data_IF_388644801877
#
_entry.id   IF_388644801877
#
_cell.length_a   1.000
_cell.length_b   1.000
_cell.length_c   1.000
_cell.angle_alpha   90.00
_cell.angle_beta   90.00
_cell.angle_gamma   90.00
#
_symmetry.space_group_name_H-M   'P 1'
#
loop_
_entity.id
_entity.type
_entity.pdbx_description
1 polymer ?
#
# COMPACT_ATOMS: atom_id res chain seq x y z
N UNK A 1 23.45 -15.36 -43.31
CA UNK A 1 24.21 -14.14 -42.18
C UNK A 1 22.89 -13.99 -41.53
N UNK A 2 22.93 -14.52 -40.18
CA UNK A 2 22.17 -13.75 -39.06
C UNK A 2 22.50 -12.31 -38.21
N UNK A 3 21.76 -11.69 -38.42
CA UNK A 3 21.78 -10.41 -37.63
C UNK A 3 20.49 -9.97 -37.43
N UNK A 4 19.68 -10.62 -36.33
CA UNK A 4 18.64 -10.58 -35.62
C UNK A 4 18.95 -9.14 -34.74
N UNK A 5 19.06 -7.89 -35.11
CA UNK A 5 19.15 -7.08 -34.11
C UNK A 5 17.68 -6.88 -33.37
N UNK A 6 17.71 -7.21 -32.08
CA UNK A 6 16.68 -7.45 -31.03
C UNK A 6 16.96 -5.35 -30.48
N UNK A 7 16.07 -4.58 -31.26
CA UNK A 7 16.63 -3.13 -30.38
C UNK A 7 15.22 -3.22 -29.53
N UNK A 8 15.74 -3.25 -28.33
CA UNK A 8 15.33 -3.67 -26.86
C UNK A 8 14.01 -2.63 -26.89
N UNK A 9 13.27 -2.76 -26.83
CA UNK A 9 12.03 -1.45 -26.87
C UNK A 9 11.32 -2.02 -25.36
N UNK A 10 11.20 -1.22 -24.75
CA UNK A 10 10.50 -0.74 -23.55
C UNK A 10 8.52 -1.22 -23.83
N UNK A 11 8.42 -2.55 -23.29
CA UNK A 11 7.07 -3.45 -23.58
C UNK A 11 5.93 -2.12 -22.90
N UNK A 12 5.35 -1.62 -23.79
CA UNK A 12 4.54 -0.43 -24.00
C UNK A 12 3.20 -1.49 -23.15
N UNK A 13 2.84 -3.02 -23.50
CA UNK A 13 1.56 -3.47 -23.53
C UNK A 13 1.61 -3.90 -21.87
N UNK A 14 3.13 -4.27 -21.40
CA UNK A 14 3.81 -4.65 -19.99
C UNK A 14 3.47 -3.79 -18.89
N UNK A 15 3.82 -2.80 -19.29
CA UNK A 15 3.70 -1.00 -18.35
C UNK A 15 2.65 -0.60 -18.21
N UNK A 16 1.30 -0.51 -19.68
CA UNK A 16 -0.10 -0.40 -19.42
C UNK A 16 -0.78 -1.33 -18.11
N UNK A 17 0.16 -2.48 -18.22
CA UNK A 17 -0.68 -3.76 -17.39
C UNK A 17 -0.05 -3.33 -16.06
N UNK A 18 1.09 -3.18 -15.69
CA UNK A 18 1.22 -2.59 -14.62
C UNK A 18 0.61 -1.32 -14.08
N UNK A 19 0.30 -0.31 -15.25
CA UNK A 19 -0.23 1.42 -14.45
C UNK A 19 -1.76 0.37 -13.92
N UNK A 20 -2.32 -0.08 -14.67
CA UNK A 20 -3.78 -0.96 -14.15
C UNK A 20 -3.36 -1.27 -13.25
N UNK A 21 -2.43 -1.86 -11.85
CA UNK A 21 -2.45 -2.49 -11.10
C UNK A 21 -2.97 -1.81 -9.75
N UNK A 22 -3.97 -0.85 -10.36
CA UNK A 22 -4.84 -0.21 -8.86
C UNK A 22 -5.14 -0.98 -7.97
N UNK A 23 -5.88 -1.92 -8.21
CA UNK A 23 -6.70 -3.29 -7.26
C UNK A 23 -5.65 -3.11 -5.48
N UNK A 24 -4.09 -3.09 -5.88
CA UNK A 24 -3.33 -3.36 -4.61
C UNK A 24 -3.84 -1.93 -3.73
N UNK A 25 -3.66 -0.90 -4.25
CA UNK A 25 -3.67 0.33 -3.92
C UNK A 25 -5.28 -0.11 -2.98
N UNK A 26 -5.72 0.45 -3.76
CA UNK A 26 -7.17 0.23 -3.26
C UNK A 26 -7.63 -1.05 -1.90
N UNK A 27 -7.05 -2.11 -2.21
CA UNK A 27 -7.58 -2.69 -0.92
C UNK A 27 -6.15 -2.71 0.22
N UNK A 28 -5.25 -1.96 -0.13
CA UNK A 28 -3.91 -1.40 1.13
C UNK A 28 -5.11 0.07 1.59
N UNK A 29 -5.53 0.58 0.94
CA UNK A 29 -6.36 2.02 1.32
C UNK A 29 -7.60 1.36 2.26
N UNK A 30 -8.24 0.02 2.11
CA UNK A 30 -9.61 -0.38 3.08
C UNK A 30 -8.58 -0.93 3.89
N UNK A 31 -7.67 -1.80 4.13
CA UNK A 31 -6.93 -1.62 5.00
C UNK A 31 -6.20 -1.32 6.12
N UNK A 32 -5.84 -0.23 5.45
CA UNK A 32 -5.67 1.37 6.47
C UNK A 32 -6.75 2.07 6.99
N UNK A 33 -7.79 2.08 6.47
CA UNK A 33 -9.18 2.48 7.18
C UNK A 33 -9.60 1.48 8.10
N UNK A 34 -9.47 0.50 7.92
CA UNK A 34 -10.03 -0.36 8.82
C UNK A 34 -8.98 -0.58 10.26
N UNK A 35 -7.92 -0.36 9.49
CA UNK A 35 -7.12 -0.14 11.34
C UNK A 35 -6.72 1.05 11.77
N UNK A 36 -7.56 2.48 11.60
CA UNK A 36 -7.55 3.27 11.82
C UNK A 36 -9.16 3.35 12.90
N UNK A 37 -10.00 2.85 12.52
CA UNK A 37 -11.07 2.59 12.72
C UNK A 37 -11.32 1.47 13.83
N UNK A 38 -9.70 0.81 14.23
CA UNK A 38 -10.07 -0.45 14.68
C UNK A 38 -10.15 0.04 16.32
N UNK A 39 -9.62 1.27 17.21
CA UNK A 39 -10.24 1.54 18.29
C UNK A 39 -11.82 1.32 18.37
N UNK A 40 -13.03 2.23 17.73
CA UNK A 40 -13.79 2.26 17.45
C UNK A 40 -14.50 0.83 17.64
N UNK A 41 -14.38 -0.01 16.80
CA UNK A 41 -14.60 -1.26 16.83
C UNK A 41 -14.75 -2.16 18.25
N UNK A 42 -12.91 -1.74 18.81
CA UNK A 42 -12.65 -2.82 19.66
C UNK A 42 -13.18 -2.06 21.26
N UNK A 43 -13.29 -0.72 21.39
CA UNK A 43 -13.80 0.15 22.64
C UNK A 43 -15.00 -0.62 23.55
N UNK A 44 -16.14 -1.53 22.83
CA UNK A 44 -17.22 -1.99 23.07
C UNK A 44 -16.64 -3.78 24.09
N UNK A 45 -15.66 -3.56 24.20
CA UNK A 45 -14.81 -5.01 24.49
C UNK A 45 -13.88 -4.69 25.48
N UNK A 46 -13.06 -3.42 25.42
CA UNK A 46 -12.18 -3.16 25.94
C UNK A 46 -12.26 -2.69 27.90
N UNK A 47 -11.87 -3.45 28.60
CA UNK A 47 -11.74 -2.52 30.03
C UNK A 47 -11.30 -1.07 30.22
N UNK A 48 -11.61 -0.39 31.09
CA UNK A 48 -11.40 0.65 31.71
C UNK A 48 -9.72 1.21 31.40
N UNK A 49 -8.88 -0.28 31.57
CA UNK A 49 -7.73 0.49 31.44
C UNK A 49 -7.26 0.30 30.00
N UNK A 50 -7.24 -0.81 29.33
CA UNK A 50 -7.34 -0.92 27.43
C UNK A 50 -7.84 0.29 27.17
N UNK A 51 -9.04 0.95 27.43
CA UNK A 51 -9.91 1.85 26.66
C UNK A 51 -8.94 2.97 26.43
N UNK A 52 -8.52 3.26 27.85
CA UNK A 52 -6.99 4.49 27.91
C UNK A 52 -5.97 4.20 27.21
N UNK A 53 -5.36 3.27 27.28
CA UNK A 53 -4.21 2.75 26.54
C UNK A 53 -4.10 3.01 24.84
N UNK A 54 -6.04 2.45 24.64
CA UNK A 54 -6.34 2.28 22.59
C UNK A 54 -6.84 3.52 22.48
N UNK A 55 -7.01 5.09 23.48
CA UNK A 55 -7.03 5.70 22.89
C UNK A 55 -5.84 6.68 22.75
N UNK A 56 -4.97 6.33 23.25
CA UNK A 56 -3.77 6.58 22.64
C UNK A 56 -3.05 6.38 21.13
N UNK A 57 -3.22 5.20 21.83
CA UNK A 57 -3.06 4.82 20.19
C UNK A 57 -3.52 5.40 18.94
N UNK A 58 -5.01 5.39 19.27
CA UNK A 58 -5.91 5.91 18.17
C UNK A 58 -5.49 7.41 17.79
N UNK A 59 -4.72 8.14 18.77
CA UNK A 59 -4.78 9.50 18.39
C UNK A 59 -3.37 9.39 17.43
N UNK A 60 -2.44 8.44 17.39
CA UNK A 60 -1.51 7.84 16.77
C UNK A 60 -1.92 7.81 15.71
N UNK A 61 -2.24 6.49 15.14
CA UNK A 61 -3.12 6.16 14.12
C UNK A 61 -3.85 7.14 13.27
N UNK A 62 -4.93 8.01 13.66
CA UNK A 62 -4.98 9.00 13.11
C UNK A 62 -4.40 10.17 12.51
N UNK A 63 -3.06 10.18 13.21
CA UNK A 63 -2.14 11.26 13.12
C UNK A 63 -1.11 11.21 12.17
N UNK A 64 -1.49 9.71 11.88
CA UNK A 64 -0.35 8.91 10.77
C UNK A 64 -1.08 9.09 9.41
N UNK A 65 -2.31 9.11 9.77
CA UNK A 65 -3.51 8.91 8.58
C UNK A 65 -2.99 9.63 7.46
N UNK A 66 -2.72 11.02 7.36
CA UNK A 66 -2.83 11.76 6.18
C UNK A 66 -1.38 11.16 5.15
N UNK A 67 -0.57 10.78 6.30
CA UNK A 67 1.02 10.98 5.84
C UNK A 67 1.03 9.59 4.80
N UNK A 68 0.89 8.61 5.63
CA UNK A 68 0.03 7.36 5.11
C UNK A 68 -0.86 7.14 3.77
N UNK A 69 -1.90 8.10 3.59
CA UNK A 69 -2.53 7.81 2.84
C UNK A 69 -1.58 9.09 1.35
N UNK A 70 -0.69 9.97 1.54
CA UNK A 70 0.53 10.19 0.22
C UNK A 70 1.26 9.40 0.19
N UNK A 71 1.68 9.07 0.93
CA UNK A 71 2.64 7.33 0.22
C UNK A 71 1.70 6.68 -0.58
N UNK A 72 0.56 6.19 -0.60
CA UNK A 72 0.05 5.92 -1.57
C UNK A 72 -0.25 6.08 -2.91
N UNK A 73 -1.00 7.61 -2.49
CA UNK A 73 -1.43 8.74 -3.74
C UNK A 73 -0.08 8.78 -4.32
N UNK A 74 1.28 8.56 -3.60
CA UNK A 74 2.52 9.11 -5.01
C UNK A 74 2.84 7.36 -5.50
N UNK A 75 2.69 6.41 -5.04
CA UNK A 75 2.61 5.55 -5.93
C UNK A 75 1.49 5.16 -6.83
N UNK A 76 0.48 5.69 -6.42
CA UNK A 76 -0.87 5.76 -7.56
C UNK A 76 -0.59 6.30 -9.14
N UNK A 77 0.10 7.72 -8.34
CA UNK A 77 0.39 9.11 -9.35
C UNK A 77 1.25 8.42 -10.58
N UNK A 78 2.41 7.98 -10.02
CA UNK A 78 3.59 7.20 -10.68
C UNK A 78 3.35 6.36 -11.45
N UNK A 79 2.32 5.34 -11.01
CA UNK A 79 1.87 3.93 -12.14
C UNK A 79 0.60 5.07 -12.60
N UNK A 80 0.08 5.82 -12.02
CA UNK A 80 -0.85 6.80 -13.60
C UNK A 80 -0.28 7.52 -14.54
N UNK A 81 1.03 7.45 -14.24
CA UNK A 81 2.73 8.68 -15.07
C UNK A 81 2.73 7.45 -16.36
N UNK A 82 3.19 6.49 -15.72
CA UNK A 82 3.57 5.59 -16.63
C UNK A 82 2.44 4.91 -17.79
N UNK A 83 1.46 4.97 -17.30
CA UNK A 83 0.33 4.32 -17.95
C UNK A 83 -0.02 5.58 -19.01
N UNK A 84 0.24 7.03 -19.04
CA UNK A 84 -0.29 7.60 -19.68
C UNK A 84 1.10 8.30 -21.17
N UNK A 85 2.49 7.64 -20.25
CA UNK A 85 3.41 8.00 -21.12
C UNK A 85 3.31 6.57 -21.61
N UNK A 86 2.80 5.46 -21.68
CA UNK A 86 2.46 4.11 -22.63
C UNK A 86 1.60 4.29 -23.39
N UNK A 87 0.85 5.26 -23.17
CA UNK A 87 -0.68 5.38 -24.25
C UNK A 87 -0.05 6.57 -25.37
N UNK A 88 1.27 7.37 -25.42
CA UNK A 88 1.94 8.63 -25.94
C UNK A 88 0.60 9.96 -25.82
N UNK A 89 0.06 10.07 -24.30
CA UNK A 89 -0.96 11.34 -24.22
C UNK A 89 0.48 12.45 -23.40
N UNK A 90 0.17 13.55 -24.16
CA UNK A 90 1.07 14.54 -23.45
C UNK A 90 0.39 14.38 -22.15
N UNK A 91 1.49 14.15 -20.99
CA UNK A 91 1.34 14.05 -19.53
C UNK A 91 1.58 15.32 -19.12
N UNK A 92 0.68 16.15 -18.73
CA UNK A 92 1.10 16.92 -17.31
C UNK A 92 0.36 16.57 -16.05
N UNK A 93 1.75 16.97 -15.32
CA UNK A 93 1.61 15.98 -13.87
C UNK A 93 1.00 16.89 -13.21
N UNK A 94 1.50 18.57 -13.34
CA UNK A 94 1.08 19.52 -12.48
C UNK A 94 -0.30 19.59 -11.35
N UNK A 95 -1.02 19.21 -12.11
CA UNK A 95 -2.22 19.47 -11.20
C UNK A 95 -2.35 18.57 -10.55
N UNK A 96 -2.19 16.93 -10.40
CA UNK A 96 -2.24 16.28 -9.60
C UNK A 96 -0.90 15.80 -8.62
N UNK A 97 0.08 16.75 -8.87
CA UNK A 97 1.47 16.98 -8.33
C UNK A 97 0.96 17.74 -7.09
N UNK A 98 0.21 18.85 -7.36
CA UNK A 98 -0.06 19.69 -6.37
C UNK A 98 -0.62 19.55 -5.37
N UNK A 99 -1.42 18.73 -4.92
CA UNK A 99 -2.03 17.75 -4.17
C UNK A 99 -1.04 17.06 -3.31
N UNK A 100 -0.09 16.32 -3.87
CA UNK A 100 0.74 15.55 -3.36
C UNK A 100 2.05 16.24 -2.85
N UNK A 101 2.66 17.57 -3.33
CA UNK A 101 3.61 18.23 -2.90
C UNK A 101 3.61 18.55 -1.63
N UNK A 102 3.16 18.49 -0.23
CA UNK A 102 3.33 18.29 1.29
C UNK A 102 4.07 17.59 1.83
N UNK A 103 5.19 17.73 2.34
CA UNK A 103 5.62 16.75 2.78
C UNK A 103 5.00 15.65 4.02
N UNK A 104 6.03 14.55 3.58
CA UNK A 104 5.32 14.17 5.21
C UNK A 104 6.60 13.48 6.13
N UNK A 105 5.81 13.54 6.95
CA UNK A 105 6.45 13.24 8.35
C UNK A 105 6.89 11.28 8.13
N UNK A 106 8.35 11.21 8.99
CA UNK A 106 8.63 10.31 9.81
C UNK A 106 7.63 9.23 11.04
N UNK A 107 7.84 8.01 10.93
CA UNK A 107 6.74 8.14 11.92
C UNK A 107 7.01 6.44 12.84
N UNK A 108 8.48 6.65 13.63
CA UNK A 108 8.72 5.56 14.48
C UNK A 108 7.87 4.39 14.71
N UNK A 109 8.13 3.41 14.68
CA UNK A 109 7.79 2.75 14.88
C UNK A 109 6.31 1.82 14.34
N UNK A 110 5.91 2.95 13.11
CA UNK A 110 4.93 2.45 12.57
C UNK A 110 5.53 2.16 10.82
N UNK A 111 6.85 1.50 10.62
CA UNK A 111 7.62 1.30 10.04
C UNK A 111 8.02 2.86 8.66
N UNK A 112 7.83 3.71 8.71
CA UNK A 112 7.62 5.17 8.10
C UNK A 112 8.86 5.66 8.82
N UNK A 113 10.13 5.74 8.29
CA UNK A 113 11.47 6.09 8.28
C UNK A 113 11.90 7.45 7.37
N UNK A 114 12.97 7.87 7.40
CA UNK A 114 13.31 8.94 6.52
C UNK A 114 13.94 8.32 5.32
N UNK A 115 13.93 6.82 5.18
CA UNK A 115 14.31 6.57 3.53
C UNK A 115 12.92 6.66 2.99
N UNK A 116 12.18 6.51 3.70
CA UNK A 116 10.86 6.18 2.72
C UNK A 116 10.03 7.70 2.68
N UNK A 117 10.68 8.74 3.73
CA UNK A 117 9.95 10.42 3.16
C UNK A 117 11.09 10.98 2.02
N UNK A 118 12.56 10.40 2.04
CA UNK A 118 13.55 10.52 1.10
C UNK A 118 12.86 10.42 0.04
N UNK A 119 12.43 8.67 -0.38
CA UNK A 119 11.77 8.21 -1.57
C UNK A 119 10.67 9.07 -2.17
N UNK A 120 9.76 8.83 -1.20
CA UNK A 120 8.43 9.99 -1.77
C UNK A 120 8.93 11.42 -2.06
N UNK A 121 9.71 12.31 -1.69
CA UNK A 121 9.91 13.30 -2.19
C UNK A 121 11.06 13.08 -3.77
N UNK A 122 12.04 12.40 -3.60
CA UNK A 122 12.73 11.61 -5.03
C UNK A 122 11.55 11.39 -5.90
N UNK A 123 10.57 10.81 -5.91
CA UNK A 123 9.36 9.98 -6.58
C UNK A 123 8.87 11.24 -7.24
N UNK A 124 8.29 12.45 -6.44
CA UNK A 124 7.66 13.51 -6.71
C UNK A 124 8.51 13.75 -7.72
N UNK A 125 9.59 14.64 -7.19
CA UNK A 125 10.79 15.36 -7.69
C UNK A 125 11.01 14.20 -9.24
N UNK A 126 10.71 13.68 -9.66
CA UNK A 126 11.08 12.87 -10.67
C UNK A 126 9.47 12.84 -11.73
N UNK A 127 8.66 13.00 -11.19
CA UNK A 127 7.32 13.43 -11.65
C UNK A 127 7.01 14.67 -12.20
N UNK A 128 7.86 15.43 -11.78
CA UNK A 128 7.49 16.76 -11.67
C UNK A 128 8.67 17.30 -12.96
N UNK A 129 9.69 16.63 -13.38
CA UNK A 129 10.19 16.54 -14.32
C UNK A 129 9.95 15.67 -16.15
N UNK A 130 8.72 15.46 -15.55
CA UNK A 130 8.68 14.61 -17.06
C UNK A 130 7.77 15.39 -18.36
N UNK A 131 8.62 16.69 -17.94
CA UNK A 131 8.31 17.64 -19.29
C UNK A 131 9.66 17.78 -20.29
N UNK A 132 9.09 18.00 -21.10
CA UNK A 132 10.34 18.48 -22.57
C UNK A 132 10.25 17.66 -23.84
N UNK A 133 11.15 17.32 -24.69
CA UNK A 133 11.56 17.32 -25.97
C UNK A 133 11.81 15.96 -26.14
N UNK A 134 12.25 15.17 -25.09
CA UNK A 134 12.65 14.29 -25.62
C UNK A 134 11.21 12.62 -26.27
N UNK A 135 12.05 11.72 -27.09
CA UNK A 135 11.26 11.19 -27.53
C UNK A 135 10.17 10.43 -26.22
N UNK A 136 9.07 9.92 -26.55
CA UNK A 136 8.25 9.18 -25.77
C UNK A 136 9.02 7.63 -24.97
N UNK A 137 9.48 7.20 -25.95
CA UNK A 137 10.30 5.76 -25.28
C UNK A 137 11.43 5.95 -24.52
N UNK A 138 12.37 6.89 -25.01
CA UNK A 138 13.36 7.76 -23.54
C UNK A 138 12.92 8.51 -22.43
N UNK A 139 12.10 8.60 -22.62
CA UNK A 139 10.95 9.27 -21.00
C UNK A 139 10.75 8.09 -20.58
N UNK A 140 10.03 7.03 -20.94
CA UNK A 140 9.50 6.13 -20.54
C UNK A 140 10.37 4.61 -19.71
N UNK A 141 11.67 4.99 -20.37
CA UNK A 141 12.56 3.98 -19.92
C UNK A 141 13.44 4.67 -18.86
N UNK A 142 13.29 6.03 -19.25
CA UNK A 142 14.10 7.03 -18.01
C UNK A 142 13.08 7.17 -16.46
N UNK A 143 11.98 7.51 -17.14
CA UNK A 143 10.98 7.00 -15.24
C UNK A 143 11.07 5.66 -14.99
N UNK A 144 11.50 4.34 -15.43
CA UNK A 144 10.88 3.56 -15.19
C UNK A 144 12.56 3.25 -14.08
N UNK A 145 13.44 3.29 -14.87
CA UNK A 145 15.04 3.70 -14.41
C UNK A 145 15.21 4.09 -13.58
N UNK A 146 15.07 5.59 -13.01
CA UNK A 146 15.44 6.76 -12.49
C UNK A 146 14.55 6.55 -10.79
N UNK A 147 13.16 5.99 -11.40
CA UNK A 147 11.85 5.89 -10.32
C UNK A 147 11.70 4.95 -9.59
N UNK A 148 12.67 3.25 -10.10
CA UNK A 148 12.72 1.86 -9.38
C UNK A 148 12.96 2.22 -7.94
N UNK A 149 14.47 2.74 -7.48
CA UNK A 149 14.52 2.67 -6.09
C UNK A 149 13.50 3.79 -5.41
N UNK A 150 13.10 4.71 -5.79
CA UNK A 150 12.12 5.43 -4.97
C UNK A 150 10.82 4.84 -4.51
N UNK A 151 10.56 3.86 -5.88
CA UNK A 151 8.90 3.64 -6.07
C UNK A 151 8.90 2.05 -5.16
N UNK A 152 10.65 1.36 -5.39
CA UNK A 152 10.38 0.04 -4.21
C UNK A 152 10.59 -0.03 -2.66
N UNK A 153 11.00 1.35 -2.55
CA UNK A 153 11.16 2.05 -1.06
C UNK A 153 9.65 2.15 -0.42
N UNK A 154 9.13 2.99 -1.38
CA UNK A 154 7.86 3.31 -1.17
C UNK A 154 6.68 1.87 -0.96
N UNK A 155 6.90 1.05 -2.27
CA UNK A 155 6.43 -0.19 -1.65
C UNK A 155 6.77 -1.03 -0.47
N UNK A 156 7.78 -0.98 -0.14
CA UNK A 156 8.24 -1.18 0.92
C UNK A 156 7.46 -1.02 2.38
N UNK A 157 7.33 0.11 2.34
CA UNK A 157 6.51 1.01 3.60
C UNK A 157 5.10 0.71 3.65
N UNK A 158 4.44 0.61 2.02
CA UNK A 158 3.26 -0.12 2.77
C UNK A 158 3.04 -1.54 3.03
N UNK A 159 3.92 -2.03 2.71
CA UNK A 159 4.01 -3.70 2.93
C UNK A 159 4.38 -3.70 4.54
N UNK A 160 5.10 -2.85 5.43
CA UNK A 160 5.61 -2.87 6.89
C UNK A 160 4.56 -2.48 7.42
N UNK A 161 3.33 -1.09 6.35
CA UNK A 161 2.30 -0.85 7.70
C UNK A 161 1.58 -2.08 7.18
N UNK A 162 1.09 -3.18 6.23
CA UNK A 162 0.48 -4.08 6.28
C UNK A 162 0.56 -4.83 7.39
N UNK A 163 2.13 -4.97 7.87
CA UNK A 163 2.48 -6.28 8.77
C UNK A 163 1.83 -5.41 10.14
N UNK A 164 2.14 -4.41 10.16
CA UNK A 164 1.48 -3.78 11.50
C UNK A 164 0.16 -3.78 11.58
N UNK A 165 -0.28 -3.17 10.00
CA UNK A 165 -2.21 -3.95 10.88
C UNK A 165 -2.24 -4.81 10.59
N UNK A 166 -1.98 -6.15 10.32
CA UNK A 166 -2.35 -7.50 10.70
C UNK A 166 -2.05 -7.24 11.84
N UNK A 167 -0.54 -7.08 12.25
CA UNK A 167 -0.75 -7.83 13.98
C UNK A 167 -1.70 -6.74 14.81
N UNK A 168 -2.00 -5.34 14.72
CA UNK A 168 -2.89 -4.23 15.34
C UNK A 168 -4.45 -5.52 14.96
N UNK A 169 -4.68 -5.71 13.72
CA UNK A 169 -6.17 -6.65 13.92
C UNK A 169 -5.81 -8.14 14.59
N UNK A 170 -4.47 -8.41 14.76
CA UNK A 170 -4.62 -10.06 15.64
C UNK A 170 -5.02 -9.67 17.31
N UNK A 171 -4.44 -8.46 17.85
CA UNK A 171 -4.79 -7.62 19.07
C UNK A 171 -5.79 -7.92 19.36
N UNK A 172 -6.35 -7.12 18.72
CA UNK A 172 -7.98 -6.59 18.00
C UNK A 172 -8.89 -7.85 18.68
N UNK A 173 -8.51 -8.73 17.34
CA UNK A 173 -9.09 -10.05 17.33
C UNK A 173 -9.41 -11.17 18.70
N UNK A 174 -8.03 -10.93 19.77
CA UNK A 174 -7.87 -11.57 20.58
C UNK A 174 -8.58 -10.86 21.94
N UNK A 175 -8.50 -9.91 21.90
CA UNK A 175 -9.17 -8.74 22.89
C UNK A 175 -10.66 -9.10 22.79
N UNK A 176 -11.30 -9.06 21.32
CA UNK A 176 -12.89 -9.36 21.51
C UNK A 176 -13.24 -10.75 21.58
N UNK A 177 -12.57 -12.07 20.93
CA UNK A 177 -12.39 -12.91 21.18
C UNK A 177 -12.55 -13.30 22.73
N UNK A 178 -11.42 -13.12 23.01
CA UNK A 178 -11.33 -13.34 24.50
C UNK A 178 -12.19 -13.09 25.21
N UNK A 179 -12.82 -11.83 25.34
CA UNK A 179 -13.92 -11.27 26.47
C UNK A 179 -15.42 -12.36 26.06
N UNK A 180 -15.29 -12.51 24.46
CA UNK A 180 -16.94 -13.67 24.56
C UNK A 180 -16.02 -14.83 24.90
N UNK A 181 -15.70 -15.34 24.81
CA UNK A 181 -15.45 -16.60 25.53
C UNK A 181 -15.39 -16.90 26.57
N UNK A 182 -14.83 -15.70 27.25
CA UNK A 182 -15.05 -15.83 29.12
C UNK A 182 -16.60 -15.27 29.44
N UNK A 183 -17.04 -14.21 28.98
CA UNK A 183 -18.06 -13.74 29.14
C UNK A 183 -19.55 -15.06 28.87
N UNK A 184 -19.54 -16.11 27.38
CA UNK A 184 -20.02 -16.62 27.36
C UNK A 184 -19.79 -18.00 28.49
N UNK A 185 -18.90 -18.49 28.62
CA UNK A 185 -18.20 -19.31 29.86
C UNK A 185 -20.01 -18.96 31.39
N UNK A 186 -19.59 -17.85 31.64
CA UNK A 186 -20.45 -17.31 32.77
C UNK A 186 -21.47 -17.07 32.33
N UNK A 187 -22.32 -16.85 31.41
CA UNK A 187 -23.43 -17.01 30.99
C UNK A 187 -24.36 -18.30 31.03
N UNK A 188 -24.18 -19.42 31.35
CA UNK A 188 -24.82 -20.55 30.71
C UNK A 188 -25.55 -21.20 32.21
N UNK A 189 -26.65 -19.83 32.66
CA UNK A 189 -27.89 -20.28 33.33
C UNK A 189 -28.77 -20.46 32.84
N UNK A 190 -29.95 -21.19 32.77
CA UNK A 190 -31.18 -21.30 32.44
C UNK A 190 -32.12 -20.03 31.68
N UNK A 191 -32.04 -18.97 32.76
CA UNK A 191 -32.34 -17.30 32.38
C UNK A 191 -31.65 -16.65 31.47
N UNK A 192 -30.58 -17.14 31.15
CA UNK A 192 -29.50 -16.69 30.48
C UNK A 192 -29.54 -17.17 28.36
N UNK A 193 -30.07 -18.40 28.61
CA UNK A 193 -29.41 -19.32 27.32
C UNK A 193 -30.15 -18.27 26.21
N UNK A 194 -31.16 -17.51 26.33
CA UNK A 194 -31.03 -16.70 24.81
C UNK A 194 -30.04 -15.62 24.97
N UNK A 195 -29.16 -15.34 26.02
CA UNK A 195 -28.44 -14.54 25.70
C UNK A 195 -27.15 -15.24 25.49
N UNK A 196 -26.78 -16.22 26.12
CA UNK A 196 -25.91 -17.31 26.06
C UNK A 196 -25.57 -17.85 24.08
N UNK A 197 -27.30 -17.82 23.50
CA UNK A 197 -27.17 -17.93 22.44
C UNK A 197 -26.69 -16.95 21.22
N UNK A 198 -27.18 -15.76 21.45
CA UNK A 198 -26.77 -14.09 20.83
C UNK A 198 -25.37 -14.06 20.62
N UNK A 199 -24.63 -14.50 22.30
CA UNK A 199 -23.07 -13.79 21.87
C UNK A 199 -22.35 -15.03 21.53
N UNK A 200 -22.69 -16.37 21.55
CA UNK A 200 -22.33 -17.96 20.66
C UNK A 200 -22.20 -16.99 18.87
N UNK A 201 -23.32 -16.49 18.67
CA UNK A 201 -23.94 -16.47 17.11
C UNK A 201 -22.89 -14.56 16.88
N UNK A 202 -23.05 -13.78 17.56
CA UNK A 202 -22.21 -12.83 17.37
C UNK A 202 -20.26 -13.23 17.26
N UNK A 203 -20.26 -14.26 18.16
CA UNK A 203 -18.52 -14.69 18.31
C UNK A 203 -18.31 -15.21 17.35
N UNK A 204 -19.07 -16.34 16.35
CA UNK A 204 -19.21 -16.94 15.49
C UNK A 204 -18.95 -15.67 13.88
N UNK A 205 -19.25 -14.77 14.03
CA UNK A 205 -19.98 -13.84 13.36
C UNK A 205 -18.35 -12.70 13.07
N UNK A 206 -17.60 -12.63 14.53
CA UNK A 206 -16.66 -11.81 14.78
C UNK A 206 -15.49 -12.45 14.25
N UNK A 207 -15.66 -14.24 14.79
CA UNK A 207 -14.35 -14.67 13.75
C UNK A 207 -14.58 -15.41 12.50
N UNK A 208 -15.08 -14.76 11.94
CA UNK A 208 -15.53 -15.16 10.37
C UNK A 208 -14.84 -13.88 9.79
N UNK A 209 -14.78 -12.68 10.71
CA UNK A 209 -14.50 -11.10 10.14
C UNK A 209 -13.14 -11.24 10.39
N UNK A 210 -12.79 -11.44 11.37
CA UNK A 210 -11.08 -11.57 11.54
C UNK A 210 -10.42 -12.12 10.86
N UNK A 211 -11.03 -13.77 10.09
CA UNK A 211 -10.46 -14.68 9.29
C UNK A 211 -10.65 -13.95 7.81
N UNK A 212 -11.22 -12.95 7.01
CA UNK A 212 -11.14 -12.59 5.64
C UNK A 212 -10.76 -11.37 6.44
N UNK A 213 -10.64 -10.48 7.00
CA UNK A 213 -9.59 -9.46 7.20
C UNK A 213 -7.57 -10.25 6.94
N UNK A 214 -7.81 -10.97 7.85
CA UNK A 214 -6.35 -11.99 7.83
C UNK A 214 -6.21 -12.08 6.22
N UNK A 215 -7.24 -12.88 5.74
CA UNK A 215 -6.65 -12.90 4.13
C UNK A 215 -6.63 -12.31 3.27
N UNK A 216 -7.60 -10.84 3.62
CA UNK A 216 -7.40 -9.91 2.90
C UNK A 216 -6.02 -9.18 3.15
N UNK A 217 -5.43 -9.07 3.96
CA UNK A 217 -4.13 -8.61 4.62
C UNK A 217 -2.92 -9.44 3.16
N UNK A 218 -3.26 -11.20 3.46
CA UNK A 218 -2.27 -11.74 2.76
C UNK A 218 -2.13 -11.65 1.17
N UNK A 219 -3.83 -11.41 0.77
CA UNK A 219 -4.22 -10.73 -0.76
C UNK A 219 -3.12 -9.84 -0.90
N UNK A 220 -3.08 -8.82 -0.18
CA UNK A 220 -3.32 -7.31 -0.50
C UNK A 220 -1.17 -7.24 -0.46
N UNK A 221 -0.85 -7.60 0.65
CA UNK A 221 0.98 -8.21 0.50
C UNK A 221 1.23 -8.72 -0.48
N UNK A 222 0.65 -10.09 -1.17
CA UNK A 222 1.16 -10.33 -2.51
C UNK A 222 0.73 -9.85 -3.69
N UNK A 223 0.10 -8.81 -3.89
CA UNK A 223 -0.33 -7.78 -4.71
C UNK A 223 0.64 -7.17 -4.66
N UNK A 224 1.29 -6.30 -3.52
CA UNK A 224 2.06 -5.10 -3.74
C UNK A 224 3.50 -6.09 -3.79
N UNK A 225 3.67 -7.00 -3.62
CA UNK A 225 4.67 -7.63 -3.93
C UNK A 225 5.01 -8.08 -5.29
N UNK A 226 4.04 -8.51 -5.84
CA UNK A 226 3.98 -9.24 -7.52
C UNK A 226 3.76 -7.63 -8.49
N UNK A 227 3.18 -6.70 -7.81
CA UNK A 227 3.76 -5.07 -8.83
C UNK A 227 5.04 -4.62 -8.75
N UNK A 228 5.58 -4.58 -7.13
CA UNK A 228 7.04 -4.46 -6.70
C UNK A 228 7.90 -4.93 -7.96
N UNK A 229 7.76 -6.82 -8.06
CA UNK A 229 8.59 -7.11 -9.22
C UNK A 229 8.65 -7.02 -10.66
N UNK A 230 7.12 -6.58 -11.36
CA UNK A 230 6.90 -6.15 -12.45
C UNK A 230 7.45 -5.33 -12.68
N UNK A 231 7.65 -4.07 -11.75
CA UNK A 231 8.21 -2.56 -12.13
C UNK A 231 9.62 -3.03 -12.34
N UNK A 232 10.27 -3.70 -10.98
CA UNK A 232 12.06 -4.08 -10.91
C UNK A 232 12.03 -4.65 -12.38
N UNK A 233 11.59 -5.74 -12.85
CA UNK A 233 11.65 -6.54 -13.90
C UNK A 233 11.35 -5.13 -15.68
N UNK A 234 11.04 -4.56 -15.57
CA UNK A 234 10.57 -3.32 -16.38
C UNK A 234 11.73 -2.67 -16.50
N UNK A 235 11.91 -1.82 -15.52
CA UNK A 235 13.73 -1.44 -14.88
C UNK A 235 14.63 -1.44 -15.73
N UNK A 236 15.08 -2.86 -15.18
CA UNK A 236 15.90 -3.69 -16.10
C UNK A 236 16.30 -3.62 -17.12
N UNK A 237 14.87 -4.11 -17.81
CA UNK A 237 14.50 -3.98 -19.08
C UNK A 237 15.49 -2.49 -20.10
N UNK A 238 14.33 -1.68 -19.33
CA UNK A 238 14.92 -0.23 -19.86
C UNK A 238 16.57 0.48 -19.67
N UNK A 239 17.06 -0.38 -18.54
CA UNK A 239 18.38 0.14 -18.27
C UNK A 239 19.36 -1.25 -19.71
N UNK A 240 19.12 -1.79 -19.39
CA UNK A 240 19.99 -2.89 -21.12
C UNK A 240 20.02 -2.11 -22.23
N UNK A 241 18.23 -1.26 -22.42
CA UNK A 241 18.45 -0.96 -23.83
C UNK A 241 19.13 0.99 -24.06
N UNK A 242 19.24 0.96 -22.77
CA UNK A 242 19.98 2.13 -22.80
C UNK A 242 21.17 1.79 -22.98
N UNK A 243 22.62 0.99 -22.40
CA UNK A 243 23.33 0.42 -22.54
C UNK A 243 23.75 0.12 -23.95
N UNK A 244 22.90 -0.50 -24.79
CA UNK A 244 23.26 -0.86 -26.37
C UNK A 244 23.67 0.62 -27.07
N UNK A 245 22.76 1.02 -26.73
CA UNK A 245 22.61 2.54 -27.41
C UNK A 245 24.48 3.00 -27.72
N UNK A 246 24.74 3.38 -26.56
CA UNK A 246 26.62 3.93 -26.39
C UNK A 246 27.53 3.15 -26.85
N UNK A 247 27.03 1.41 -26.54
CA UNK A 247 28.47 0.76 -26.87
C UNK A 247 28.60 0.66 -28.70
N UNK A 248 27.33 1.28 -29.87
CA UNK A 248 27.11 1.71 -30.84
C UNK A 248 27.92 2.96 -31.73
N UNK A 249 28.43 3.90 -30.63
CA UNK A 249 29.17 5.21 -31.20
C UNK A 249 30.56 4.97 -31.02
#
# INVERSE_FOLDING_TARGET
MLLSGCATHTPLAQVRALAAGDAALTTFNELSQRHVDSYQRARPYLSPAEDARERLLDAQRRAAQADVARLAQAVRLYLQALGRLAHADAYDVQPELAGAGAAIRAWPGSGIDDRHVSAYTLLLQQLSRLGGTASQQARLAQVLHDGDAPLQALLAALDSLLVLYDKSGDNERDVVLGLLDVEIAYADTPQQRLLAVLAKSMQQSKSEEYRQAGLRHTVARRQLAALAREHARLAMMATTATETTWMDR
#
